data_IF_406486948045
#
_entry.id   IF_406486948045
#
_cell.length_a   1.000
_cell.length_b   1.000
_cell.length_c   1.000
_cell.angle_alpha   90.00
_cell.angle_beta   90.00
_cell.angle_gamma   90.00
#
_symmetry.space_group_name_H-M   'P 1'
#
loop_
_entity.id
_entity.type
_entity.pdbx_description
1 polymer ?
#
# COMPACT_ATOMS: atom_id res chain seq x y z
N UNK A 1 -20.91 -26.77 13.83
CA UNK A 1 -19.52 -27.38 13.86
C UNK A 1 -19.40 -29.04 13.24
N UNK A 2 -20.63 -29.45 12.51
CA UNK A 2 -20.38 -30.92 11.85
C UNK A 2 -19.85 -31.14 10.85
N UNK A 3 -18.96 -30.35 10.10
CA UNK A 3 -18.26 -30.58 8.92
C UNK A 3 -16.75 -30.35 8.77
N UNK A 4 -16.33 -29.77 9.88
CA UNK A 4 -14.51 -29.44 10.21
C UNK A 4 -14.16 -28.67 8.88
N UNK A 5 -15.20 -27.56 8.18
CA UNK A 5 -15.25 -27.11 7.18
C UNK A 5 -14.64 -25.51 7.70
N UNK A 6 -13.31 -25.68 8.29
CA UNK A 6 -12.76 -24.48 8.89
C UNK A 6 -11.67 -23.69 8.03
N UNK A 7 -11.72 -22.80 7.73
CA UNK A 7 -10.53 -21.67 7.07
C UNK A 7 -10.36 -20.88 8.24
N UNK A 8 -8.93 -20.42 8.24
CA UNK A 8 -8.82 -19.14 9.05
C UNK A 8 -7.59 -18.78 7.87
N UNK A 9 -7.94 -17.03 7.82
CA UNK A 9 -6.98 -16.20 7.60
C UNK A 9 -6.63 -14.98 8.62
N UNK A 10 -5.48 -13.97 8.57
CA UNK A 10 -5.48 -12.87 9.14
C UNK A 10 -5.71 -11.81 8.21
N UNK A 11 -6.26 -10.89 9.33
CA UNK A 11 -6.78 -9.22 8.50
C UNK A 11 -5.66 -8.90 8.34
N UNK A 12 -5.80 -7.77 7.37
CA UNK A 12 -6.31 -7.36 6.50
C UNK A 12 -6.78 -8.44 5.68
N UNK A 13 -8.00 -8.41 5.28
CA UNK A 13 -8.65 -9.35 4.30
C UNK A 13 -8.95 -8.34 2.99
N UNK A 14 -7.93 -8.50 1.50
CA UNK A 14 -8.19 -8.03 0.26
C UNK A 14 -9.72 -8.90 -0.01
N UNK A 15 -9.98 -8.11 -1.69
CA UNK A 15 -11.29 -9.39 -2.41
C UNK A 15 -10.10 -10.64 -2.95
N UNK A 16 -9.36 -10.81 -2.90
CA UNK A 16 -8.44 -12.13 -3.10
C UNK A 16 -7.91 -13.06 -2.45
N UNK A 17 -7.42 -12.36 -0.60
CA UNK A 17 -7.27 -13.25 0.14
C UNK A 17 -8.80 -13.71 0.66
N UNK A 18 -9.43 -13.15 0.69
CA UNK A 18 -11.34 -13.10 1.11
C UNK A 18 -11.84 -14.11 0.07
N UNK A 19 -11.31 -14.32 -1.40
CA UNK A 19 -11.93 -15.40 -2.18
C UNK A 19 -10.95 -16.67 -1.95
N UNK A 20 -9.61 -16.88 -1.86
CA UNK A 20 -9.26 -17.65 -1.33
C UNK A 20 -9.48 -18.21 0.22
N UNK A 21 -9.68 -17.95 0.77
CA UNK A 21 -10.07 -18.23 2.23
C UNK A 21 -11.64 -19.00 2.11
N UNK A 22 -12.49 -18.02 1.07
CA UNK A 22 -13.75 -18.90 1.02
C UNK A 22 -13.78 -20.28 0.21
N UNK A 23 -12.56 -20.18 -1.26
CA UNK A 23 -12.34 -21.04 -1.13
C UNK A 23 -11.66 -22.42 -0.95
N UNK A 24 -11.08 -22.06 0.12
CA UNK A 24 -10.10 -23.23 1.14
C UNK A 24 -11.47 -23.89 1.82
N UNK A 25 -13.01 -23.53 1.50
CA UNK A 25 -13.91 -24.48 2.54
C UNK A 25 -14.52 -25.10 1.20
N UNK A 26 -15.21 -26.40 2.06
CA UNK A 26 -16.29 -27.39 1.23
C UNK A 26 -17.27 -26.38 0.76
N UNK A 27 -17.94 -25.56 1.61
CA UNK A 27 -19.36 -25.13 1.21
C UNK A 27 -18.75 -24.34 0.28
N UNK A 28 -17.63 -23.54 -0.24
CA UNK A 28 -17.15 -23.07 -1.31
C UNK A 28 -18.13 -23.12 -2.51
N UNK A 29 -18.23 -24.93 -2.86
CA UNK A 29 -18.54 -25.94 -3.60
C UNK A 29 -20.24 -25.45 -3.94
N UNK A 30 -20.95 -25.61 -2.98
CA UNK A 30 -22.55 -24.81 -2.56
C UNK A 30 -22.53 -24.01 -3.08
N UNK A 31 -21.57 -22.93 -2.96
CA UNK A 31 -22.35 -21.56 -3.48
C UNK A 31 -22.22 -21.33 -5.04
N UNK A 32 -21.38 -21.96 -5.78
CA UNK A 32 -22.03 -22.04 -6.94
C UNK A 32 -22.89 -22.73 -7.20
N UNK A 33 -23.75 -22.59 -8.54
CA UNK A 33 -24.61 -23.84 -9.66
C UNK A 33 -24.93 -25.09 -9.03
N UNK A 34 -25.78 -25.35 -8.20
CA UNK A 34 -25.88 -26.57 -8.27
C UNK A 34 -27.22 -27.17 -8.50
N UNK A 35 -27.22 -28.07 -9.12
CA UNK A 35 -28.53 -28.61 -9.97
C UNK A 35 -29.45 -27.23 -10.08
N UNK A 36 -30.89 -27.20 -10.11
CA UNK A 36 -31.59 -26.05 -9.88
C UNK A 36 -31.39 -25.42 -9.17
N UNK A 37 -30.68 -24.70 -8.16
CA UNK A 37 -30.59 -24.25 -7.15
C UNK A 37 -29.35 -23.12 -7.61
N UNK A 38 -29.66 -21.43 -7.81
CA UNK A 38 -28.85 -20.57 -8.42
C UNK A 38 -27.47 -20.36 -7.60
N UNK A 39 -26.72 -20.18 -8.40
CA UNK A 39 -25.31 -19.58 -7.42
C UNK A 39 -25.60 -18.39 -6.32
N UNK A 40 -24.83 -18.65 -5.68
CA UNK A 40 -24.90 -17.37 -4.23
C UNK A 40 -24.21 -16.03 -5.00
N UNK A 41 -24.87 -14.72 -4.67
CA UNK A 41 -23.79 -13.86 -5.07
C UNK A 41 -22.65 -13.67 -4.13
N UNK A 42 -21.45 -14.31 -4.62
CA UNK A 42 -19.94 -14.08 -4.24
C UNK A 42 -19.94 -13.15 -3.91
N UNK A 43 -20.33 -11.75 -4.43
CA UNK A 43 -19.91 -10.61 -4.13
C UNK A 43 -20.20 -10.20 -2.58
N UNK A 44 -21.06 -10.21 -2.76
CA UNK A 44 -22.17 -9.80 -1.45
C UNK A 44 -21.32 -10.91 -0.02
N UNK A 45 -20.74 -11.86 -0.25
CA UNK A 45 -20.10 -12.43 0.63
C UNK A 45 -18.37 -12.17 1.03
N UNK A 46 -18.20 -11.54 0.00
CA UNK A 46 -16.40 -10.98 0.36
C UNK A 46 -16.80 -9.92 0.35
N UNK A 47 -17.93 -9.03 0.41
CA UNK A 47 -18.16 -7.64 1.02
C UNK A 47 -18.25 -8.11 2.55
N UNK A 48 -18.83 -9.00 2.95
CA UNK A 48 -19.01 -9.38 4.79
C UNK A 48 -17.63 -9.65 5.14
N UNK A 49 -17.18 -10.49 4.50
CA UNK A 49 -15.46 -10.41 4.72
C UNK A 49 -14.64 -9.47 5.01
N UNK A 50 -14.59 -8.49 4.00
CA UNK A 50 -13.81 -7.42 3.79
C UNK A 50 -15.03 -6.61 4.80
N UNK A 51 -15.88 -6.42 5.28
CA UNK A 51 -16.64 -5.68 6.03
C UNK A 51 -15.86 -5.76 7.48
N UNK A 52 -15.76 -7.07 7.65
CA UNK A 52 -15.53 -7.88 9.31
C UNK A 52 -13.71 -7.53 9.19
N UNK A 53 -13.31 -7.59 8.44
CA UNK A 53 -12.26 -7.24 8.35
C UNK A 53 -11.75 -5.85 8.81
N UNK A 54 -12.25 -4.57 8.13
CA UNK A 54 -12.16 -3.45 8.81
C UNK A 54 -12.43 -3.06 10.00
N UNK A 55 -13.71 -4.13 10.44
CA UNK A 55 -14.18 -3.96 11.84
C UNK A 55 -12.84 -3.93 12.69
N UNK A 56 -12.30 -5.47 12.74
CA UNK A 56 -11.38 -5.98 13.23
C UNK A 56 -9.63 -4.77 13.46
N UNK A 57 -9.44 -4.61 12.19
CA UNK A 57 -8.64 -3.19 11.81
C UNK A 57 -8.71 -2.08 12.69
N UNK A 58 -10.16 -1.58 12.67
CA UNK A 58 -10.46 -0.54 13.45
C UNK A 58 -10.48 -0.56 14.64
N UNK A 59 -11.42 -1.73 15.07
CA UNK A 59 -11.28 -1.49 16.48
C UNK A 59 -10.30 -3.13 17.51
N UNK A 60 -9.62 -1.75 18.45
CA UNK A 60 -8.90 -3.00 18.95
C UNK A 60 -9.84 -3.99 20.16
N UNK A 61 -10.44 -3.21 20.77
CA UNK A 61 -11.24 -3.69 21.88
C UNK A 61 -12.32 -4.70 21.27
N UNK A 62 -12.11 -5.35 20.04
CA UNK A 62 -13.31 -6.29 19.46
C UNK A 62 -12.53 -7.59 19.55
N UNK A 63 -12.73 -8.43 20.61
CA UNK A 63 -12.41 -9.63 21.06
C UNK A 63 -13.52 -10.76 20.13
N UNK A 64 -14.25 -10.83 20.19
CA UNK A 64 -15.02 -11.56 19.71
C UNK A 64 -15.79 -11.28 18.35
N UNK A 65 -16.09 -11.58 17.17
CA UNK A 65 -17.33 -11.31 16.30
C UNK A 65 -17.84 -12.70 15.95
N UNK A 66 -19.17 -13.38 15.89
CA UNK A 66 -20.06 -14.37 15.50
C UNK A 66 -21.18 -13.79 14.84
N UNK A 67 -21.29 -14.30 13.24
CA UNK A 67 -21.95 -13.89 12.68
C UNK A 67 -22.97 -15.23 12.06
N UNK A 68 -23.93 -15.61 12.20
CA UNK A 68 -24.34 -16.66 12.33
C UNK A 68 -25.93 -17.17 12.59
N UNK A 69 -27.06 -17.26 11.69
CA UNK A 69 -26.35 -17.91 10.64
C UNK A 69 -25.88 -16.92 8.98
N UNK A 70 -25.19 -16.67 8.33
CA UNK A 70 -25.16 -15.77 6.90
C UNK A 70 -25.76 -16.54 6.11
N UNK A 71 -26.93 -16.08 5.68
CA UNK A 71 -27.40 -16.94 4.36
C UNK A 71 -27.36 -15.99 3.07
N UNK A 72 -26.77 -16.69 1.96
CA UNK A 72 -26.36 -16.44 0.69
C UNK A 72 -27.22 -16.86 -0.11
N UNK A 73 -27.61 -15.80 -1.19
CA UNK A 73 -28.83 -15.91 -2.00
C UNK A 73 -28.52 -15.41 -3.43
N UNK A 74 -29.28 -15.64 -4.64
CA UNK A 74 -28.56 -14.74 -5.92
C UNK A 74 -28.69 -13.74 -5.74
N UNK A 75 -29.30 -12.40 -4.59
CA UNK A 75 -29.21 -11.40 -5.06
C UNK A 75 -28.65 -10.80 -4.02
N UNK A 76 -27.94 -11.02 -3.18
CA UNK A 76 -27.47 -10.58 -1.78
C UNK A 76 -26.63 -12.05 -0.90
N UNK A 77 -26.14 -11.21 -0.05
CA UNK A 77 -26.49 -11.47 1.69
C UNK A 77 -26.77 -11.15 2.70
N UNK A 78 -27.26 -12.25 3.48
CA UNK A 78 -27.71 -11.75 4.90
C UNK A 78 -27.45 -12.25 6.26
N UNK A 79 -27.02 -11.25 7.01
CA UNK A 79 -26.76 -12.31 8.54
C UNK A 79 -28.18 -11.88 9.50
N UNK A 80 -28.10 -13.29 9.57
CA UNK A 80 -30.03 -13.32 10.61
C UNK A 80 -29.29 -12.75 11.84
N UNK A 81 -28.42 -13.19 12.51
CA UNK A 81 -27.80 -12.52 13.64
C UNK A 81 -26.67 -12.53 13.68
N UNK A 82 -25.98 -11.25 15.07
CA UNK A 82 -24.49 -11.46 15.10
C UNK A 82 -24.36 -10.89 16.09
N UNK A 83 -23.52 -11.37 16.68
CA UNK A 83 -22.66 -11.42 18.32
C UNK A 83 -21.24 -10.95 18.36
N UNK A 84 -20.94 -9.66 19.17
CA UNK A 84 -19.87 -8.97 19.02
C UNK A 84 -19.59 -9.27 20.51
N UNK A 85 -17.98 -9.30 21.16
CA UNK A 85 -17.61 -9.01 22.68
C UNK A 85 -16.72 -8.29 22.30
N UNK A 86 -16.93 -7.31 23.34
CA UNK A 86 -15.86 -6.08 23.03
C UNK A 86 -14.67 -6.34 24.41
N UNK A 87 -13.42 -5.90 24.50
CA UNK A 87 -12.52 -5.97 25.57
C UNK A 87 -12.54 -3.88 25.78
N UNK A 88 -12.98 -3.95 26.49
CA UNK A 88 -12.90 -2.37 27.01
C UNK A 88 -12.07 -2.16 28.37
N UNK A 89 -11.28 -3.17 28.34
CA UNK A 89 -9.91 -3.08 29.94
C UNK A 89 -8.56 -2.46 29.04
N UNK A 90 -8.49 -2.58 28.14
CA UNK A 90 -7.44 -1.93 26.98
C UNK A 90 -7.44 -0.99 26.57
N UNK A 91 -7.84 -0.11 27.60
CA UNK A 91 -7.74 1.41 27.30
C UNK A 91 -6.72 2.34 27.90
N UNK A 92 -6.23 2.63 27.20
CA UNK A 92 -6.20 3.39 25.61
C UNK A 92 -5.87 2.52 24.86
N UNK A 93 -6.43 2.69 23.60
CA UNK A 93 -5.98 2.28 22.43
C UNK A 93 -4.53 2.52 22.05
N UNK A 94 -4.32 1.55 21.67
CA UNK A 94 -2.94 1.06 21.24
C UNK A 94 -2.30 1.97 20.10
N UNK A 95 -1.16 2.55 19.62
CA UNK A 95 -0.87 2.98 18.75
C UNK A 95 -1.05 3.04 17.71
N UNK A 96 -1.53 3.51 16.24
CA UNK A 96 -2.48 3.12 15.46
C UNK A 96 -2.14 1.57 14.63
N UNK A 97 -2.96 0.87 14.93
CA UNK A 97 -2.40 -0.71 14.24
C UNK A 97 -1.98 -2.01 15.47
N UNK A 98 -1.54 -0.91 16.36
CA UNK A 98 -0.46 -1.97 17.27
C UNK A 98 -1.17 -3.06 17.66
N UNK A 99 -2.69 -3.31 17.69
CA UNK A 99 -2.89 -4.35 17.97
C UNK A 99 -2.85 -5.60 17.21
N UNK A 100 -2.46 -4.92 15.52
CA UNK A 100 -2.55 -5.81 14.69
C UNK A 100 -1.00 -6.51 14.41
N UNK A 101 -0.90 -7.58 13.62
CA UNK A 101 0.19 -8.63 12.86
C UNK A 101 0.48 -7.63 11.61
N UNK A 102 -0.13 -7.48 10.85
CA UNK A 102 -0.22 -7.15 9.81
C UNK A 102 -0.86 -5.63 9.24
N UNK A 103 -0.55 -4.62 9.09
CA UNK A 103 -1.27 -3.04 8.90
C UNK A 103 -1.90 -3.07 7.86
N UNK A 104 -3.50 -2.32 8.13
CA UNK A 104 -4.36 -2.35 6.81
C UNK A 104 -3.50 -1.28 6.17
N UNK A 105 -4.10 -1.04 4.46
CA UNK A 105 -4.21 -0.39 3.67
C UNK A 105 -4.31 0.87 3.97
N UNK A 106 -3.57 2.03 4.13
CA UNK A 106 -3.34 3.24 4.60
C UNK A 106 -4.26 4.34 3.75
N UNK A 107 -5.80 3.85 3.74
CA UNK A 107 -6.47 4.51 3.12
C UNK A 107 -6.57 5.80 3.24
N UNK A 108 -6.94 6.95 3.95
CA UNK A 108 -6.46 8.08 4.80
C UNK A 108 -5.26 9.01 3.90
N UNK A 109 -4.45 8.06 3.33
CA UNK A 109 -3.45 8.41 2.31
C UNK A 109 -3.68 8.83 1.11
N UNK A 110 -5.07 8.32 0.61
CA UNK A 110 -5.74 9.14 -0.59
C UNK A 110 -5.87 10.09 -0.98
N UNK A 111 -5.71 10.75 -2.01
CA UNK A 111 -6.30 12.18 -2.12
C UNK A 111 -5.75 12.70 -3.39
N UNK A 112 -5.09 13.59 -3.43
CA UNK A 112 -4.96 14.85 -4.94
C UNK A 112 -3.74 15.40 -4.36
N UNK A 113 -2.43 15.64 -5.50
CA UNK A 113 -1.33 16.66 -5.30
C UNK A 113 -1.59 17.35 -5.76
N UNK A 114 -1.41 18.82 -6.14
CA UNK A 114 -1.82 19.73 -6.56
C UNK A 114 -0.04 20.24 -7.21
N UNK A 115 -0.28 20.24 -8.75
CA UNK A 115 1.09 20.33 -9.41
C UNK A 115 1.75 22.33 -9.41
N UNK A 116 2.52 22.50 -9.81
CA UNK A 116 3.00 23.68 -10.12
C UNK A 116 1.96 24.44 -11.03
N UNK A 117 1.48 24.00 -12.18
CA UNK A 117 0.65 24.54 -13.30
C UNK A 117 -0.92 25.03 -12.36
N UNK A 118 -1.32 24.17 -11.19
CA UNK A 118 -2.01 24.40 -10.56
C UNK A 118 -3.41 22.63 -10.82
N UNK A 119 -3.04 21.83 -11.69
CA UNK A 119 -3.96 21.00 -11.99
C UNK A 119 -3.26 20.23 -10.42
N UNK A 120 -4.65 19.32 -10.52
CA UNK A 120 -4.28 18.18 -9.97
C UNK A 120 -4.07 16.96 -10.04
N UNK A 121 -3.35 15.81 -9.84
CA UNK A 121 -3.63 14.25 -9.96
C UNK A 121 -3.85 13.62 -8.43
N UNK A 122 -4.09 12.74 -8.74
CA UNK A 122 -4.69 11.54 -7.24
C UNK A 122 -3.79 11.00 -7.35
N UNK A 123 -3.31 10.49 -5.84
CA UNK A 123 -2.29 9.87 -5.44
C UNK A 123 -3.20 9.13 -3.92
N UNK A 124 -2.19 7.66 -4.32
CA UNK A 124 -2.60 6.93 -3.06
C UNK A 124 -1.70 6.35 -2.57
N UNK A 125 -1.34 5.42 -1.92
CA UNK A 125 -0.23 4.24 -1.32
C UNK A 125 -0.72 2.75 -2.24
N UNK A 126 0.73 1.95 -2.56
CA UNK A 126 0.48 1.25 -3.84
C UNK A 126 0.27 0.20 -3.08
N UNK A 127 -0.51 -0.55 -3.62
CA UNK A 127 -1.63 -2.33 -3.50
C UNK A 127 -0.81 -3.80 -3.73
N UNK A 128 -0.61 -4.25 -3.19
CA UNK A 128 -0.17 -5.80 -3.80
C UNK A 128 -0.80 -5.99 -5.23
N UNK A 129 -2.03 -5.53 -5.57
CA UNK A 129 -2.53 -5.36 -6.79
C UNK A 129 -2.07 -5.18 -8.02
N UNK A 130 -1.28 -3.90 -7.78
CA UNK A 130 -0.88 -2.48 -8.73
C UNK A 130 0.71 -3.26 -9.38
N UNK A 131 0.74 -4.72 -9.35
CA UNK A 131 2.22 -5.10 -10.06
C UNK A 131 2.20 -5.40 -11.34
N UNK A 132 0.85 -4.78 -12.08
CA UNK A 132 0.68 -4.81 -13.79
C UNK A 132 1.22 -3.62 -13.87
N UNK A 133 0.52 -2.11 -13.01
CA UNK A 133 0.84 -1.02 -12.98
C UNK A 133 2.27 -0.53 -13.10
N UNK A 134 3.03 -0.99 -11.89
CA UNK A 134 4.04 -0.65 -11.44
C UNK A 134 5.08 -1.82 -12.56
N UNK A 135 4.84 -2.68 -13.30
CA UNK A 135 5.76 -3.29 -14.14
C UNK A 135 5.29 -2.79 -15.86
N UNK A 136 4.25 -1.99 -16.38
CA UNK A 136 4.01 -0.83 -17.19
C UNK A 136 4.95 0.39 -16.86
N UNK A 137 4.76 0.93 -16.06
CA UNK A 137 5.09 2.17 -15.31
C UNK A 137 6.90 2.16 -15.67
N UNK A 138 7.39 0.93 -15.21
CA UNK A 138 8.91 1.04 -14.86
C UNK A 138 9.29 0.68 -16.48
N UNK A 139 8.59 0.16 -17.64
CA UNK A 139 8.76 -0.52 -18.89
C UNK A 139 8.67 0.93 -19.76
N UNK A 140 7.39 2.03 -19.27
CA UNK A 140 7.28 3.32 -19.79
C UNK A 140 8.97 4.38 -19.95
N UNK A 141 9.36 3.76 -18.83
CA UNK A 141 10.35 4.88 -18.17
C UNK A 141 12.23 5.21 -19.30
N UNK A 142 12.47 6.18 -19.60
CA UNK A 142 13.69 6.74 -20.59
C UNK A 142 14.63 5.41 -20.07
N UNK A 143 15.69 5.11 -20.55
CA UNK A 143 17.32 4.30 -20.16
C UNK A 143 17.56 5.28 -19.29
N UNK A 144 17.76 6.32 -19.01
CA UNK A 144 18.26 7.44 -18.06
C UNK A 144 17.41 7.65 -16.79
N UNK A 145 16.30 7.63 -16.90
CA UNK A 145 15.26 7.67 -15.81
C UNK A 145 15.78 6.37 -15.30
N UNK A 146 15.36 4.85 -15.78
CA UNK A 146 15.82 3.93 -14.91
C UNK A 146 17.00 3.69 -14.59
N UNK A 147 18.15 4.16 -15.46
CA UNK A 147 19.68 4.17 -14.58
C UNK A 147 19.45 4.93 -13.46
N UNK A 148 19.10 6.56 -13.42
CA UNK A 148 18.88 7.31 -12.18
C UNK A 148 18.20 6.27 -11.20
N UNK A 149 17.51 5.62 -11.26
CA UNK A 149 16.49 5.22 -9.76
C UNK A 149 16.97 3.97 -9.94
N UNK A 150 17.43 3.24 -10.52
CA UNK A 150 18.30 1.98 -10.08
C UNK A 150 19.37 1.46 -9.86
N UNK A 151 20.48 2.11 -10.74
CA UNK A 151 21.87 2.38 -11.12
C UNK A 151 22.20 1.07 -11.70
N UNK A 152 21.20 0.46 -12.64
CA UNK A 152 21.42 -1.12 -13.04
C UNK A 152 20.40 -0.77 -14.47
N UNK A 153 20.73 -1.29 -15.86
CA UNK A 153 20.49 -1.26 -17.15
C UNK A 153 19.60 -2.80 -17.17
N UNK A 154 17.95 -2.48 -16.28
CA UNK A 154 17.41 -3.76 -16.22
C UNK A 154 16.14 -3.43 -17.21
N UNK A 155 16.04 -3.96 -18.43
CA UNK A 155 14.74 -4.22 -18.80
C UNK A 155 13.17 -4.08 -18.49
N UNK A 156 13.51 -4.75 -17.55
CA UNK A 156 12.10 -5.12 -16.56
C UNK A 156 12.28 -5.16 -15.33
N UNK A 157 11.40 -5.07 -14.48
CA UNK A 157 11.28 -5.16 -12.75
C UNK A 157 11.65 -7.06 -13.18
N UNK A 158 12.02 -8.23 -12.63
CA UNK A 158 12.13 -9.14 -12.15
C UNK A 158 11.04 -9.52 -10.74
N UNK A 159 10.16 -10.68 -11.18
CA UNK A 159 9.38 -10.98 -10.32
C UNK A 159 9.41 -10.62 -8.43
N UNK A 160 10.78 -11.14 -8.59
CA UNK A 160 10.92 -10.86 -6.77
C UNK A 160 11.12 -9.06 -6.35
N UNK A 161 11.80 -8.38 -7.40
CA UNK A 161 11.79 -6.89 -7.07
C UNK A 161 10.43 -6.41 -7.46
N UNK A 162 9.29 -6.93 -8.15
CA UNK A 162 8.04 -6.28 -8.26
C UNK A 162 7.14 -6.52 -6.99
N UNK A 163 6.89 -7.79 -6.99
CA UNK A 163 6.63 -7.97 -5.46
C UNK A 163 6.94 -7.03 -4.07
N UNK A 164 8.45 -7.23 -3.74
CA UNK A 164 9.44 -6.15 -2.85
C UNK A 164 8.55 -4.60 -3.01
N UNK A 165 8.10 -4.07 -4.40
CA UNK A 165 7.91 -3.19 -4.90
C UNK A 165 6.12 -2.98 -4.50
N UNK A 166 5.59 -4.04 -3.84
CA UNK A 166 4.15 -3.61 -4.34
C UNK A 166 3.29 -4.31 -3.06
N UNK A 167 4.08 -5.50 -2.40
CA UNK A 167 3.72 -5.87 -1.21
C UNK A 167 4.40 -5.67 0.05
N UNK A 168 4.07 -4.56 0.70
CA UNK A 168 4.75 -3.39 1.81
C UNK A 168 4.05 -3.86 2.96
N UNK A 169 5.00 -3.54 4.05
CA UNK A 169 4.99 -3.75 5.50
C UNK A 169 4.40 -1.88 5.60
N UNK A 170 2.82 -1.45 5.87
CA UNK A 170 2.62 -0.20 5.70
C UNK A 170 3.26 0.27 6.81
N UNK A 171 3.47 -0.49 8.55
CA UNK A 171 3.63 -0.19 9.51
C UNK A 171 5.15 1.01 9.21
N UNK A 172 6.32 0.31 8.13
CA UNK A 172 7.64 0.56 8.43
C UNK A 172 8.05 0.94 7.00
N UNK A 173 6.94 0.50 6.09
CA UNK A 173 7.29 1.23 4.79
C UNK A 173 6.43 1.83 3.90
N UNK A 174 6.70 2.38 2.75
CA UNK A 174 5.27 3.29 2.22
C UNK A 174 5.68 3.90 1.08
N UNK A 175 5.23 2.97 -0.32
CA UNK A 175 5.56 3.81 -1.53
C UNK A 175 3.92 4.58 -1.85
N UNK A 176 3.99 5.86 -2.29
CA UNK A 176 2.83 6.53 -2.77
C UNK A 176 2.91 6.38 -4.39
N UNK A 177 2.06 6.22 -4.71
CA UNK A 177 1.84 6.58 -6.68
C UNK A 177 0.66 7.24 -7.18
N UNK A 178 1.44 8.25 -7.74
CA UNK A 178 0.73 9.18 -8.65
C UNK A 178 0.02 8.53 -9.86
N UNK A 179 -1.43 9.00 -10.36
CA UNK A 179 -2.72 8.73 -11.09
C UNK A 179 -2.36 9.42 -11.96
N UNK A 180 -2.22 9.09 -13.74
CA UNK A 180 -2.43 9.58 -14.79
C UNK A 180 -4.05 10.16 -14.76
N UNK A 181 -4.80 11.32 -15.05
CA UNK A 181 -5.89 11.36 -15.14
C UNK A 181 -6.71 10.74 -16.04
N UNK A 182 -8.04 10.20 -15.40
CA UNK A 182 -8.65 9.07 -16.47
C UNK A 182 -8.00 7.51 -16.70
N UNK A 183 -6.86 7.11 -16.71
CA UNK A 183 -6.51 5.97 -17.28
C UNK A 183 -5.76 5.37 -15.86
N UNK A 184 -5.89 5.66 -14.69
CA UNK A 184 -5.22 5.40 -13.86
C UNK A 184 -3.93 4.54 -13.99
N UNK A 185 -3.11 5.14 -14.98
CA UNK A 185 -1.74 4.46 -15.06
C UNK A 185 -1.01 5.28 -13.70
N UNK A 186 0.78 4.58 -13.57
CA UNK A 186 1.08 5.44 -12.57
C UNK A 186 1.87 6.41 -13.53
N UNK A 187 2.47 7.66 -12.73
CA UNK A 187 2.91 8.47 -13.79
C UNK A 187 3.82 9.12 -12.71
N UNK A 188 3.73 8.47 -11.39
CA UNK A 188 5.26 8.61 -10.20
C UNK A 188 4.74 8.14 -9.81
N UNK A 189 5.99 7.40 -8.91
CA UNK A 189 6.19 6.67 -7.34
C UNK A 189 7.08 7.11 -6.71
N UNK A 190 6.94 7.55 -5.34
CA UNK A 190 7.87 7.98 -4.43
C UNK A 190 7.63 6.88 -3.34
N UNK A 191 8.87 6.41 -2.27
CA UNK A 191 9.09 5.21 -1.56
C UNK A 191 9.75 5.35 -0.48
N UNK A 192 9.40 5.23 0.71
CA UNK A 192 10.69 5.42 1.50
C UNK A 192 10.70 3.89 2.26
N UNK A 193 12.08 3.01 2.31
CA UNK A 193 11.94 2.12 3.36
C UNK A 193 13.04 2.39 4.22
N UNK A 194 12.68 1.27 5.85
CA UNK A 194 13.59 2.09 6.94
C UNK A 194 15.37 1.07 6.46
N UNK A 195 15.74 1.80 7.14
CA UNK A 195 18.04 1.82 7.34
C UNK A 195 17.82 0.18 8.42
N UNK A 196 18.68 -0.05 8.63
CA UNK A 196 19.39 -1.13 9.62
C UNK A 196 19.10 -0.80 10.58
N UNK A 197 18.84 0.33 10.82
CA UNK A 197 19.49 1.47 12.04
C UNK A 197 18.02 1.32 12.59
N UNK A 198 17.08 1.18 12.04
CA UNK A 198 15.87 1.11 12.81
C UNK A 198 15.18 2.95 12.98
N UNK A 199 15.87 3.69 12.88
CA UNK A 199 15.73 5.28 13.20
C UNK A 199 15.52 6.10 12.05
N UNK A 200 16.19 5.37 10.75
CA UNK A 200 16.11 5.94 9.38
C UNK A 200 15.54 5.44 8.38
N UNK A 201 15.26 6.24 7.26
CA UNK A 201 14.56 5.62 6.06
C UNK A 201 15.00 6.18 4.96
N UNK A 202 15.12 4.90 4.13
CA UNK A 202 15.76 5.69 2.67
C UNK A 202 14.73 5.99 1.45
N UNK A 203 14.42 7.16 1.16
CA UNK A 203 13.84 7.15 0.10
C UNK A 203 14.23 6.78 -1.31
N UNK A 204 13.59 6.65 -2.27
CA UNK A 204 13.12 6.79 -3.34
C UNK A 204 12.33 7.33 -4.39
N UNK A 205 12.65 8.02 -5.55
CA UNK A 205 11.70 8.28 -6.45
C UNK A 205 11.71 8.71 -7.48
N UNK A 206 10.47 8.50 -8.54
CA UNK A 206 10.77 8.27 -9.91
C UNK A 206 9.46 9.06 -10.36
N UNK A 207 9.87 9.67 -11.48
CA UNK A 207 8.70 10.80 -12.29
C UNK A 207 8.71 9.90 -13.67
N UNK A 208 7.35 9.53 -14.63
CA UNK A 208 7.52 9.45 -15.89
C UNK A 208 7.76 10.55 -17.06
N UNK A 209 8.80 10.19 -17.58
CA UNK A 209 9.59 11.03 -18.49
C UNK A 209 9.03 12.55 -19.05
N UNK A 210 7.21 12.25 -19.42
CA UNK A 210 6.43 12.99 -19.79
C UNK A 210 5.89 14.08 -19.00
N UNK A 211 6.01 13.78 -17.40
CA UNK A 211 5.48 14.68 -16.17
C UNK A 211 6.16 15.15 -15.43
N UNK A 212 7.79 14.59 -15.80
CA UNK A 212 8.36 15.81 -15.49
C UNK A 212 8.64 16.84 -15.17
N UNK A 213 9.53 17.96 -14.45
CA UNK A 213 9.24 19.53 -14.08
C UNK A 213 8.18 20.35 -13.65
N UNK A 214 6.94 19.47 -13.82
CA UNK A 214 5.48 19.96 -13.36
C UNK A 214 5.04 19.55 -11.71
N UNK A 215 6.42 19.63 -11.03
CA UNK A 215 6.12 20.03 -9.66
C UNK A 215 5.82 18.13 -8.67
N UNK A 216 5.52 17.12 -9.47
CA UNK A 216 5.56 15.92 -9.22
C UNK A 216 6.35 15.63 -7.75
N UNK A 217 7.61 15.39 -8.33
CA UNK A 217 8.39 14.69 -7.51
C UNK A 217 8.88 15.44 -6.14
N UNK A 218 8.42 16.92 -6.63
CA UNK A 218 8.64 17.65 -5.17
C UNK A 218 7.12 16.92 -3.97
N UNK A 219 5.63 17.56 -4.61
CA UNK A 219 4.79 16.82 -3.91
C UNK A 219 5.22 15.39 -3.73
N UNK A 220 5.50 14.64 -3.98
CA UNK A 220 5.39 13.38 -3.44
C UNK A 220 6.50 13.36 -2.18
N UNK A 221 7.28 13.80 -2.67
CA UNK A 221 8.49 13.87 -1.29
C UNK A 221 8.31 14.48 -0.07
N UNK A 222 7.45 15.42 -0.53
CA UNK A 222 6.99 16.15 0.51
C UNK A 222 6.20 15.41 1.33
N UNK A 223 5.30 14.57 0.55
CA UNK A 223 4.34 13.55 1.07
C UNK A 223 5.14 12.82 2.26
N UNK A 224 5.95 12.22 1.59
CA UNK A 224 6.94 10.93 2.61
C UNK A 224 7.27 11.29 3.10
N UNK A 225 7.89 12.57 3.28
CA UNK A 225 8.60 13.31 4.36
C UNK A 225 7.24 13.15 5.72
N UNK A 226 6.84 13.56 5.32
CA UNK A 226 4.75 13.93 6.68
C UNK A 226 5.13 12.26 7.04
N UNK A 227 4.92 11.70 5.78
CA UNK A 227 4.28 10.24 5.91
C UNK A 227 5.64 9.23 7.27
N UNK A 228 7.14 9.47 6.39
CA UNK A 228 8.12 8.68 7.27
C UNK A 228 8.19 9.64 8.78
N UNK A 229 8.05 10.84 8.75
CA UNK A 229 7.54 11.83 10.72
C UNK A 229 6.33 10.66 11.43
N UNK A 230 5.42 10.26 10.49
CA UNK A 230 4.51 10.52 11.37
C UNK A 230 4.39 9.22 11.45
N UNK A 231 5.17 8.02 10.86
CA UNK A 231 5.71 6.67 11.11
C UNK A 231 6.65 6.36 12.28
N UNK A 232 7.03 7.34 13.20
CA UNK A 232 8.59 7.81 13.73
C UNK A 232 10.25 7.75 13.76
N UNK A 233 10.56 8.04 11.68
CA UNK A 233 11.57 8.01 11.69
C UNK A 233 12.13 9.39 11.96
N UNK A 234 13.16 9.47 12.45
CA UNK A 234 14.11 10.84 12.95
C UNK A 234 14.86 11.03 11.91
N UNK A 235 15.05 10.42 10.63
CA UNK A 235 15.50 11.35 9.51
C UNK A 235 15.05 10.60 8.03
N UNK A 236 14.67 10.87 7.03
CA UNK A 236 15.07 10.08 5.45
C UNK A 236 16.41 10.54 4.71
N UNK A 237 16.68 9.68 4.49
CA UNK A 237 18.07 9.32 3.55
C UNK A 237 17.83 9.11 2.20
N UNK A 238 18.62 9.61 1.08
CA UNK A 238 18.44 9.13 -0.11
C UNK A 238 20.26 8.87 -0.86
N UNK A 239 20.44 7.72 -1.61
CA UNK A 239 21.32 7.97 -2.96
C UNK A 239 20.67 8.47 -4.05
N UNK A 240 21.77 9.74 -4.34
CA UNK A 240 20.87 10.34 -5.92
C UNK A 240 22.58 10.53 -6.77
N UNK A 241 22.76 9.88 -7.65
CA UNK A 241 23.62 9.90 -8.67
C UNK A 241 24.36 11.22 -8.54
N UNK A 242 25.78 11.87 -8.65
CA UNK A 242 26.22 13.18 -8.75
C UNK A 242 25.69 13.80 -10.05
N UNK A 243 25.95 13.49 -11.30
CA UNK A 243 25.38 13.28 -12.55
C UNK A 243 23.57 13.83 -12.52
N UNK A 244 22.66 13.18 -11.10
CA UNK A 244 21.59 13.41 -11.38
C UNK A 244 21.16 15.26 -10.78
N UNK A 245 21.49 16.18 -11.34
CA UNK A 245 21.35 17.67 -10.66
C UNK A 245 20.13 17.87 -10.77
N UNK A 246 19.11 17.82 -11.61
CA UNK A 246 17.73 17.80 -10.87
C UNK A 246 17.16 17.24 -9.60
N UNK A 247 17.61 15.97 -9.61
CA UNK A 247 16.72 15.68 -7.72
C UNK A 247 18.01 15.89 -6.82
N UNK A 248 19.21 16.28 -7.27
CA UNK A 248 19.85 17.30 -6.07
C UNK A 248 19.47 18.44 -5.64
N UNK A 249 19.46 19.31 -6.31
CA UNK A 249 18.40 20.01 -6.57
C UNK A 249 17.30 19.94 -5.60
N UNK A 250 16.24 19.25 -6.26
CA UNK A 250 15.14 18.85 -5.66
C UNK A 250 15.23 18.88 -4.09
N UNK A 251 16.40 17.62 -3.52
CA UNK A 251 17.20 17.30 -2.50
C UNK A 251 16.69 18.51 -1.39
N UNK A 252 17.99 19.47 -2.31
CA UNK A 252 18.75 21.29 -1.51
C UNK A 252 17.27 21.59 -0.99
N UNK A 253 16.24 22.12 -2.15
CA UNK A 253 15.42 23.17 -1.72
C UNK A 253 14.27 22.48 -0.96
N UNK A 254 14.28 21.10 -0.24
CA UNK A 254 13.55 20.40 0.54
C UNK A 254 13.84 19.85 1.65
N UNK A 255 15.25 20.32 2.12
CA UNK A 255 15.98 20.41 3.33
C UNK A 255 16.67 19.48 3.45
N UNK A 256 17.41 18.88 2.40
CA UNK A 256 18.20 17.46 2.37
C UNK A 256 19.42 18.25 2.06
N UNK A 257 20.17 17.88 3.36
CA UNK A 257 21.53 18.42 3.29
C UNK A 257 22.45 16.96 3.00
N UNK A 258 23.70 17.58 2.53
CA UNK A 258 24.72 16.29 1.46
C UNK A 258 25.62 15.62 2.73
N UNK A 259 24.92 14.98 3.66
CA UNK A 259 25.80 13.80 4.41
C UNK A 259 26.80 12.83 3.97
N UNK A 260 27.33 12.45 2.64
CA UNK A 260 28.60 11.51 2.80
C UNK A 260 28.40 11.80 0.63
N UNK A 261 29.56 10.57 0.38
CA UNK A 261 29.24 10.33 -1.16
C UNK A 261 29.69 8.78 -1.19
N UNK A 262 29.24 8.10 -1.82
CA UNK A 262 29.54 6.27 -2.14
C UNK A 262 29.80 6.24 -3.69
N UNK A 263 31.17 6.08 -3.88
CA UNK A 263 31.20 6.22 -5.99
C UNK A 263 30.69 7.05 -6.36
N UNK A 264 29.97 7.12 -7.29
CA UNK A 264 29.64 8.37 -8.00
C UNK A 264 27.78 8.63 -7.65
N UNK A 265 27.50 8.35 -6.36
CA UNK A 265 26.52 8.89 -5.86
C UNK A 265 26.97 9.98 -4.26
N UNK A 266 25.85 10.81 -3.90
CA UNK A 266 25.57 11.64 -3.03
C UNK A 266 24.83 11.16 -2.45
N UNK A 267 25.23 11.30 -1.00
CA UNK A 267 24.76 10.80 0.29
C UNK A 267 23.74 12.10 0.50
N UNK A 268 22.12 12.26 0.30
CA UNK A 268 21.31 13.37 1.17
C UNK A 268 20.54 12.76 2.34
N UNK A 269 20.42 13.54 3.29
CA UNK A 269 19.90 13.44 4.83
C UNK A 269 19.27 14.52 5.34
N UNK A 270 17.83 14.41 5.61
CA UNK A 270 16.96 15.45 6.38
C UNK A 270 16.54 14.98 7.45
N UNK A 271 16.64 15.44 8.80
CA UNK A 271 16.24 15.28 9.65
C UNK A 271 14.67 15.82 9.51
N UNK A 272 13.98 14.82 10.23
CA UNK A 272 12.05 15.01 10.49
C UNK A 272 12.04 15.53 11.93
N UNK A 273 12.48 16.12 11.90
CA UNK A 273 11.65 17.39 13.61
C UNK A 273 10.83 17.43 13.28
#
# INVERSE_FOLDING_TARGET
EALRDTAVALPPLNASLSRELMGRTRVARLLAQHRDIPAADEAALLAILQGVSRMVCALPWLKELDLNPVMAHPGGAVIADARMVMDLSTAPAPPRYGHMAVHPYPSELEGTLTLRDGSSVAVRPIRPEDAALEQRFFGALSEKSRYQRFLNQMAQLPPQLLARFTQLDYDRELALVALAPGEGEFIAVGRYAPNADGETAEFALTVADAWQGRGLGRALLEQLCICAKRAGYKALDGQILDANREMRDLAERLGFQRSGSDGDTVLVTRALS
#
